data_IF_987392812338
#
_entry.id   IF_987392812338
#
_cell.length_a   1.000
_cell.length_b   1.000
_cell.length_c   1.000
_cell.angle_alpha   90.00
_cell.angle_beta   90.00
_cell.angle_gamma   90.00
#
_symmetry.space_group_name_H-M   'P 1'
#
loop_
_entity.id
_entity.type
_entity.pdbx_description
1 polymer ?
#
# COMPACT_ATOMS: atom_id res chain seq x y z
N UNK A 1 -1.30 -18.26 34.41
CA UNK A 1 0.06 -17.57 34.57
C UNK A 1 0.11 -16.16 34.36
N UNK A 2 0.97 -15.77 35.05
CA UNK A 2 1.45 -14.08 35.36
C UNK A 2 1.94 -13.60 33.79
N UNK A 3 1.13 -12.15 33.71
CA UNK A 3 1.59 -11.30 32.76
C UNK A 3 2.86 -11.31 32.71
N UNK A 4 3.23 -11.62 31.57
CA UNK A 4 4.66 -10.99 30.77
C UNK A 4 5.15 -9.93 30.78
N UNK A 5 5.26 -9.26 31.59
CA UNK A 5 5.24 -7.45 31.89
C UNK A 5 6.07 -6.82 30.86
N UNK A 6 7.61 -7.74 30.40
CA UNK A 6 8.32 -7.19 29.30
C UNK A 6 7.62 -7.23 28.16
N UNK A 7 7.28 -7.67 27.59
CA UNK A 7 6.59 -7.96 26.14
C UNK A 7 5.44 -6.19 26.67
N UNK A 8 4.02 -6.58 27.39
CA UNK A 8 3.45 -5.60 27.74
C UNK A 8 3.57 -4.04 27.73
N UNK A 9 4.98 -4.34 28.35
CA UNK A 9 5.62 -2.70 28.80
C UNK A 9 6.17 -2.14 27.82
N UNK A 10 6.74 -2.59 26.65
CA UNK A 10 7.21 -2.35 25.27
C UNK A 10 6.38 -1.91 24.47
N UNK A 11 5.11 -2.62 24.49
CA UNK A 11 3.66 -2.36 23.39
C UNK A 11 3.15 -1.09 24.32
N UNK A 12 3.03 -1.23 26.15
CA UNK A 12 2.74 0.51 26.07
C UNK A 12 4.00 1.70 25.95
N UNK A 13 4.69 1.24 25.43
CA UNK A 13 6.04 2.03 24.96
C UNK A 13 5.37 2.89 23.54
N UNK A 14 5.14 2.15 22.83
CA UNK A 14 4.79 1.98 21.43
C UNK A 14 3.66 2.39 21.46
N UNK A 15 2.97 1.93 22.16
CA UNK A 15 1.55 2.69 22.30
C UNK A 15 1.50 4.75 22.34
N UNK A 16 2.21 4.86 23.75
CA UNK A 16 2.66 6.06 23.91
C UNK A 16 3.34 6.76 22.63
N UNK A 17 4.37 6.81 22.49
CA UNK A 17 4.90 6.95 20.82
C UNK A 17 3.87 7.08 19.84
N UNK A 18 2.80 6.37 18.98
CA UNK A 18 2.30 6.18 18.23
C UNK A 18 1.17 7.66 19.12
N UNK A 19 0.57 8.03 20.52
CA UNK A 19 -0.25 9.29 20.92
C UNK A 19 0.62 10.58 21.16
N UNK A 20 1.38 10.44 20.84
CA UNK A 20 2.57 11.61 21.29
C UNK A 20 2.69 12.27 19.63
N UNK A 21 3.29 11.58 18.73
CA UNK A 21 3.89 12.19 17.42
C UNK A 21 2.65 12.05 16.09
N UNK A 22 3.03 13.26 15.29
CA UNK A 22 2.31 13.20 14.00
C UNK A 22 2.87 11.98 12.95
N UNK A 23 2.03 10.90 12.75
CA UNK A 23 2.48 10.39 11.49
C UNK A 23 2.02 10.41 10.38
N UNK A 24 3.12 10.83 9.11
CA UNK A 24 3.12 10.76 7.93
C UNK A 24 3.66 9.84 6.93
N UNK A 25 3.80 8.47 7.56
CA UNK A 25 4.28 7.49 6.85
C UNK A 25 3.07 7.35 5.85
N UNK A 26 3.25 7.27 4.61
CA UNK A 26 2.02 7.23 3.30
C UNK A 26 1.56 5.72 3.55
N UNK A 27 2.19 4.85 4.25
CA UNK A 27 1.53 2.84 3.97
C UNK A 27 1.31 2.99 5.51
N UNK A 28 1.07 4.06 6.66
CA UNK A 28 0.67 3.41 7.82
C UNK A 28 -0.96 4.00 8.20
N UNK A 29 -1.47 3.52 8.89
CA UNK A 29 -2.84 4.12 9.21
C UNK A 29 -2.89 3.56 10.46
N UNK A 30 -4.36 4.07 11.32
CA UNK A 30 -4.86 3.63 12.61
C UNK A 30 -6.25 2.54 12.27
N UNK A 31 -6.14 1.47 12.54
CA UNK A 31 -7.09 0.82 13.07
C UNK A 31 -8.33 0.96 13.64
N UNK A 32 -9.54 0.54 13.61
CA UNK A 32 -10.68 0.77 14.52
C UNK A 32 -10.11 -0.35 15.41
N UNK A 33 -10.96 0.29 16.90
CA UNK A 33 -10.94 -1.07 18.08
C UNK A 33 -11.44 -2.14 17.44
N UNK A 34 -12.51 -2.58 16.61
CA UNK A 34 -13.17 -3.81 16.13
C UNK A 34 -12.51 -4.40 15.64
N UNK A 35 -11.47 -3.81 14.38
CA UNK A 35 -10.29 -4.75 13.66
C UNK A 35 -9.00 -5.18 14.93
N UNK A 36 -9.09 -4.55 15.85
CA UNK A 36 -8.33 -4.60 16.73
C UNK A 36 -8.66 -5.78 17.65
N UNK A 37 -9.64 -5.75 17.99
CA UNK A 37 -10.74 -7.15 18.91
C UNK A 37 -10.47 -7.92 17.69
N UNK A 38 -10.92 -7.88 16.75
CA UNK A 38 -10.96 -8.80 15.93
C UNK A 38 -9.77 -10.23 15.74
N UNK A 39 -8.77 -8.77 15.51
CA UNK A 39 -7.03 -9.44 15.44
C UNK A 39 -6.37 -10.29 16.86
N UNK A 40 -6.94 -9.56 18.10
CA UNK A 40 -7.02 -10.50 19.61
C UNK A 40 -7.99 -11.67 19.55
N UNK A 41 -8.37 -12.41 18.73
CA UNK A 41 -9.86 -13.30 18.86
C UNK A 41 -9.04 -14.25 18.99
N UNK A 42 -10.42 -15.37 19.08
CA UNK A 42 -9.72 -16.83 19.56
C UNK A 42 -9.88 -17.85 17.89
N UNK A 43 -10.20 -16.50 16.79
CA UNK A 43 -9.70 -17.13 15.46
C UNK A 43 -8.35 -17.57 15.32
N UNK A 44 -7.35 -16.84 16.23
CA UNK A 44 -5.93 -17.38 16.54
C UNK A 44 -5.83 -18.81 16.52
N UNK A 45 -6.28 -19.75 17.03
CA UNK A 45 -6.47 -21.12 17.47
C UNK A 45 -6.50 -21.66 16.26
N UNK A 46 -7.32 -20.97 15.43
CA UNK A 46 -7.56 -22.17 14.13
C UNK A 46 -7.24 -22.60 13.26
N UNK A 47 -7.08 -23.64 12.72
CA UNK A 47 -5.95 -24.60 11.35
C UNK A 47 -7.29 -24.70 10.61
N UNK A 48 -7.15 -23.87 9.43
CA UNK A 48 -8.07 -24.23 8.13
C UNK A 48 -7.50 -23.94 7.14
N UNK A 49 -6.90 -24.71 6.49
CA UNK A 49 -5.39 -25.11 5.47
C UNK A 49 -6.76 -25.68 4.02
N UNK A 50 -6.68 -25.20 2.71
CA UNK A 50 -7.56 -24.96 1.78
C UNK A 50 -8.25 -23.76 2.02
N UNK A 51 -10.09 -23.92 1.44
CA UNK A 51 -11.01 -23.22 1.54
C UNK A 51 -11.90 -23.14 1.69
N UNK A 52 -13.09 -22.20 2.02
CA UNK A 52 -14.69 -22.77 2.52
C UNK A 52 -15.30 -23.36 2.08
N UNK A 53 -15.83 -24.62 2.29
CA UNK A 53 -16.30 -25.83 1.84
C UNK A 53 -15.25 -26.84 1.28
N UNK A 54 -14.00 -26.55 1.21
CA UNK A 54 -12.89 -27.66 0.90
C UNK A 54 -11.83 -27.51 1.55
N UNK A 55 -11.81 -27.34 3.21
CA UNK A 55 -10.78 -27.34 4.18
C UNK A 55 -10.52 -28.95 3.88
N UNK A 56 -8.59 -29.07 4.55
CA UNK A 56 -8.15 -30.35 4.80
C UNK A 56 -8.35 -30.40 6.49
N UNK A 57 -9.30 -29.87 7.34
CA UNK A 57 -9.18 -30.02 8.53
C UNK A 57 -10.97 -30.21 8.88
N UNK A 58 -10.89 -30.78 10.07
CA UNK A 58 -12.78 -30.16 10.68
C UNK A 58 -12.88 -29.22 11.18
N UNK A 59 -13.83 -28.61 11.86
CA UNK A 59 -14.56 -27.63 12.90
C UNK A 59 -14.06 -26.40 11.81
N UNK A 60 -14.44 -25.91 10.61
CA UNK A 60 -13.99 -25.24 10.04
C UNK A 60 -15.83 -24.17 9.81
N UNK A 61 -16.35 -24.75 9.80
CA UNK A 61 -17.80 -24.18 9.55
C UNK A 61 -18.04 -22.97 9.71
N UNK A 62 -17.37 -22.33 10.91
CA UNK A 62 -17.69 -20.70 11.48
C UNK A 62 -16.83 -19.96 11.13
N UNK A 63 -15.38 -20.81 10.55
CA UNK A 63 -14.41 -19.84 9.97
C UNK A 63 -14.37 -19.92 8.23
N UNK A 64 -15.26 -20.73 7.36
CA UNK A 64 -15.82 -20.47 6.66
C UNK A 64 -16.56 -19.33 6.22
N UNK A 65 -17.53 -19.05 7.50
CA UNK A 65 -18.61 -18.25 7.44
C UNK A 65 -17.93 -16.50 7.24
N UNK A 66 -16.66 -16.70 8.32
CA UNK A 66 -15.98 -15.77 8.64
C UNK A 66 -15.01 -15.55 7.22
N UNK A 67 -14.71 -16.31 6.42
CA UNK A 67 -13.74 -16.16 5.25
C UNK A 67 -15.09 -15.74 4.30
N UNK A 68 -15.87 -16.29 3.73
CA UNK A 68 -17.02 -15.76 2.91
C UNK A 68 -17.63 -14.52 3.06
N UNK A 69 -17.82 -14.08 4.39
CA UNK A 69 -17.96 -12.74 4.69
C UNK A 69 -16.80 -11.84 4.40
N UNK A 70 -15.68 -11.92 4.36
CA UNK A 70 -14.59 -11.28 3.81
C UNK A 70 -14.20 -11.09 2.17
N UNK A 71 -14.62 -12.27 1.60
CA UNK A 71 -14.87 -12.29 0.42
C UNK A 71 -15.66 -11.51 -0.32
N UNK A 72 -17.63 -11.51 0.27
CA UNK A 72 -18.62 -11.21 0.04
C UNK A 72 -18.32 -9.28 0.05
N UNK A 73 -17.71 -9.33 1.39
CA UNK A 73 -17.27 -7.73 1.20
C UNK A 73 -16.47 -6.86 0.46
N UNK A 74 -15.35 -7.59 0.05
CA UNK A 74 -14.41 -7.04 -0.48
C UNK A 74 -14.67 -7.11 -1.42
N UNK A 75 -15.37 -7.80 -2.66
CA UNK A 75 -16.28 -8.21 -4.07
C UNK A 75 -16.99 -6.85 -4.05
N UNK A 76 -18.24 -7.06 -3.03
CA UNK A 76 -18.68 -5.57 -3.25
C UNK A 76 -18.36 -4.14 -3.23
N UNK A 77 -16.83 -3.83 -2.47
CA UNK A 77 -16.54 -3.02 -2.26
C UNK A 77 -16.03 -2.46 -3.55
N UNK A 78 -15.22 -3.32 -4.20
CA UNK A 78 -14.21 -2.92 -5.83
C UNK A 78 -15.38 -3.61 -6.72
N UNK A 79 -16.59 -3.92 -6.86
CA UNK A 79 -17.12 -4.49 -8.21
C UNK A 79 -16.57 -5.94 -8.62
N UNK A 80 -15.69 -6.80 -8.23
CA UNK A 80 -15.10 -7.74 -8.32
C UNK A 80 -15.89 -9.21 -8.25
N UNK A 81 -15.77 -9.69 -9.23
CA UNK A 81 -16.32 -11.08 -9.06
C UNK A 81 -15.95 -12.44 -8.14
N UNK A 82 -14.31 -12.17 -8.29
CA UNK A 82 -13.65 -13.02 -7.38
C UNK A 82 -12.90 -11.86 -6.94
N UNK A 83 -12.31 -12.57 -5.34
CA UNK A 83 -11.65 -12.75 -4.50
C UNK A 83 -10.92 -13.45 -3.43
N UNK A 84 -9.53 -13.30 -3.53
CA UNK A 84 -9.06 -14.41 -2.40
C UNK A 84 -8.08 -13.45 -1.31
N UNK A 85 -8.67 -13.93 0.18
CA UNK A 85 -8.35 -12.57 1.39
C UNK A 85 -7.44 -13.40 2.32
N UNK A 86 -6.78 -14.42 1.92
CA UNK A 86 -5.77 -15.59 2.32
C UNK A 86 -4.52 -15.07 2.19
N UNK A 87 -4.04 -14.01 1.21
CA UNK A 87 -2.32 -13.62 1.38
C UNK A 87 -1.83 -12.64 2.71
N UNK A 88 -0.86 -13.45 3.37
CA UNK A 88 -0.63 -12.52 4.88
C UNK A 88 -0.07 -11.57 4.62
N UNK A 89 0.57 -10.74 3.23
CA UNK A 89 0.89 -9.37 2.81
C UNK A 89 0.32 -9.23 1.40
N UNK A 90 0.45 -7.92 1.10
CA UNK A 90 0.82 -7.62 -0.03
C UNK A 90 1.64 -8.27 -1.35
N UNK A 91 2.77 -8.20 -0.60
CA UNK A 91 4.60 -8.98 -1.52
C UNK A 91 4.02 -10.43 -1.74
N UNK A 92 3.38 -11.14 -0.64
CA UNK A 92 2.83 -12.73 -0.82
C UNK A 92 1.56 -12.59 -1.49
N UNK A 93 0.26 -11.43 -1.80
CA UNK A 93 -0.46 -11.46 -2.79
C UNK A 93 0.31 -11.17 -4.01
N UNK A 94 1.43 -10.86 -4.55
CA UNK A 94 2.06 -10.31 -5.53
C UNK A 94 2.92 -11.62 -6.00
N UNK A 95 3.51 -12.52 -4.65
CA UNK A 95 3.85 -13.27 -5.32
C UNK A 95 3.40 -14.80 -5.84
N UNK A 96 1.86 -14.69 -5.02
CA UNK A 96 1.17 -15.80 -5.50
C UNK A 96 0.79 -15.80 -7.32
N UNK A 97 0.26 -14.26 -7.48
CA UNK A 97 0.55 -13.70 -9.27
C UNK A 97 1.56 -14.01 -9.76
N UNK A 98 2.49 -13.86 -9.52
CA UNK A 98 3.82 -14.22 -9.99
C UNK A 98 4.17 -15.86 -10.11
N UNK A 99 4.14 -16.62 -9.28
CA UNK A 99 3.90 -17.83 -9.11
C UNK A 99 2.50 -18.66 -10.40
N UNK A 100 1.92 -17.97 -10.04
CA UNK A 100 0.48 -18.21 -10.76
C UNK A 100 0.46 -18.19 -12.49
N UNK A 101 1.41 -17.06 -12.73
CA UNK A 101 1.74 -16.16 -14.33
C UNK A 101 2.90 -16.51 -15.13
N UNK A 102 3.84 -16.62 -14.10
CA UNK A 102 4.98 -16.90 -14.70
C UNK A 102 5.84 -17.97 -14.18
N UNK A 103 7.26 -18.67 -15.24
CA UNK A 103 8.16 -19.29 -14.66
C UNK A 103 9.55 -18.85 -14.51
N UNK A 104 10.37 -19.21 -13.67
CA UNK A 104 12.09 -18.58 -13.74
C UNK A 104 12.23 -18.12 -14.84
N UNK A 105 12.71 -16.71 -15.19
CA UNK A 105 13.54 -16.82 -16.51
C UNK A 105 12.37 -15.76 -17.25
N UNK A 106 11.23 -15.75 -16.99
CA UNK A 106 10.14 -15.36 -17.89
C UNK A 106 10.35 -13.63 -17.20
N UNK A 107 9.88 -12.73 -18.46
CA UNK A 107 9.77 -11.70 -18.65
C UNK A 107 8.55 -10.89 -17.77
N UNK A 108 9.05 -10.08 -17.45
CA UNK A 108 7.96 -9.03 -16.85
C UNK A 108 8.09 -7.25 -16.48
N UNK A 109 6.78 -6.26 -16.55
CA UNK A 109 7.69 -5.05 -16.51
C UNK A 109 6.55 -4.45 -15.22
N UNK A 110 7.44 -3.83 -14.74
CA UNK A 110 7.15 -2.99 -13.06
C UNK A 110 7.72 -2.10 -13.40
N UNK A 111 6.90 -0.84 -12.26
CA UNK A 111 7.61 0.41 -12.00
C UNK A 111 8.66 0.67 -11.65
N UNK A 112 9.83 1.40 -11.97
CA UNK A 112 11.69 1.15 -11.43
C UNK A 112 10.98 1.74 -9.89
N UNK A 113 12.22 1.14 -9.41
CA UNK A 113 12.29 1.55 -7.60
C UNK A 113 12.57 2.75 -7.72
N UNK A 114 13.25 3.72 -8.20
CA UNK A 114 13.89 4.90 -7.67
C UNK A 114 12.90 5.58 -8.51
N UNK A 115 12.10 5.25 -9.02
CA UNK A 115 11.16 6.42 -9.96
C UNK A 115 9.52 6.28 -9.06
N UNK A 116 9.45 5.45 -7.88
CA UNK A 116 8.76 5.21 -6.85
C UNK A 116 7.84 3.86 -7.02
N UNK A 117 8.37 2.31 -7.80
CA UNK A 117 8.08 1.43 -7.57
C UNK A 117 8.36 0.95 -6.24
N UNK A 118 7.69 -0.70 -6.20
CA UNK A 118 7.60 -1.22 -4.91
C UNK A 118 8.30 -2.22 -5.05
N UNK A 119 9.19 -3.19 -3.59
CA UNK A 119 10.00 -3.88 -4.20
C UNK A 119 9.76 -5.32 -4.96
N UNK A 120 8.61 -5.44 -4.38
CA UNK A 120 7.84 -6.21 -4.92
C UNK A 120 7.65 -6.43 -6.88
N UNK A 121 7.93 -5.33 -7.40
CA UNK A 121 8.01 -4.93 -8.60
C UNK A 121 9.32 -4.90 -9.40
N UNK A 122 10.28 -5.96 -8.71
CA UNK A 122 11.35 -6.25 -9.87
C UNK A 122 12.62 -5.92 -9.02
N UNK A 123 12.71 -5.32 -7.92
CA UNK A 123 13.92 -5.05 -7.27
C UNK A 123 14.90 -5.93 -7.29
N UNK A 124 16.47 -6.06 -7.38
CA UNK A 124 17.20 -6.78 -7.58
C UNK A 124 16.90 -8.21 -5.83
N UNK A 125 16.86 -7.40 -5.27
CA UNK A 125 16.63 -7.87 -3.73
C UNK A 125 15.71 -8.50 -3.08
N UNK A 126 14.56 -8.36 -4.28
CA UNK A 126 13.63 -9.36 -3.86
C UNK A 126 13.11 -10.57 -4.85
N UNK A 127 12.79 -11.43 -4.30
CA UNK A 127 12.63 -12.28 -4.89
C UNK A 127 12.27 -12.67 -6.74
N UNK A 128 11.37 -11.40 -6.73
CA UNK A 128 10.61 -11.13 -7.80
C UNK A 128 11.85 -9.98 -9.05
N UNK A 129 12.75 -9.76 -8.54
CA UNK A 129 14.00 -9.61 -9.63
C UNK A 129 14.92 -10.60 -9.35
N UNK A 130 15.02 -11.86 -8.47
CA UNK A 130 15.96 -12.91 -8.70
C UNK A 130 15.73 -13.90 -9.32
N UNK A 131 14.12 -14.53 -9.56
CA UNK A 131 13.50 -15.14 -10.30
C UNK A 131 13.53 -15.13 -11.68
N UNK A 132 13.06 -13.73 -11.97
CA UNK A 132 12.27 -13.15 -13.02
C UNK A 132 12.76 -12.46 -13.92
N UNK A 133 13.03 -11.80 -15.17
CA UNK A 133 13.49 -10.82 -15.54
C UNK A 133 12.51 -9.65 -15.57
N UNK A 134 12.94 -8.56 -15.08
CA UNK A 134 12.35 -7.24 -14.48
C UNK A 134 12.96 -6.44 -15.31
N UNK A 135 11.69 -5.66 -16.08
CA UNK A 135 11.95 -4.19 -16.83
C UNK A 135 11.03 -3.68 -16.18
N UNK A 136 12.15 -2.41 -16.29
CA UNK A 136 11.80 -0.89 -15.55
C UNK A 136 11.34 -0.09 -16.48
N UNK A 137 9.93 0.76 -16.02
CA UNK A 137 9.36 1.42 -17.01
C UNK A 137 9.49 2.76 -15.96
N UNK A 138 9.86 3.79 -16.50
CA UNK A 138 9.76 5.32 -15.96
C UNK A 138 9.06 6.19 -15.85
N UNK A 139 8.94 7.19 -14.98
CA UNK A 139 8.96 8.75 -15.32
C UNK A 139 9.15 9.65 -16.02
N UNK A 140 8.08 9.98 -16.86
CA UNK A 140 9.04 11.99 -17.56
C UNK A 140 9.66 12.55 -16.38
N UNK A 141 10.83 12.79 -16.66
CA UNK A 141 11.72 13.89 -16.37
C UNK A 141 10.67 15.38 -15.85
N UNK A 142 10.66 15.78 -17.11
CA UNK A 142 9.42 16.72 -17.35
C UNK A 142 8.68 17.34 -16.39
N UNK A 143 7.51 15.97 -16.15
CA UNK A 143 6.40 16.35 -15.89
C UNK A 143 6.26 15.03 -14.26
N UNK A 144 6.96 14.34 -14.52
CA UNK A 144 7.40 13.30 -12.99
C UNK A 144 5.75 12.17 -13.01
N UNK A 145 5.23 12.19 -14.51
CA UNK A 145 4.53 11.47 -14.93
C UNK A 145 4.87 10.17 -15.68
N UNK A 146 3.93 9.22 -15.08
CA UNK A 146 4.28 7.59 -15.98
C UNK A 146 4.28 8.22 -17.43
N UNK A 147 5.49 7.63 -18.29
CA UNK A 147 5.44 7.79 -19.34
C UNK A 147 5.55 6.15 -20.44
N UNK A 148 3.63 6.61 -20.94
CA UNK A 148 2.48 5.21 -21.20
C UNK A 148 4.05 5.08 -22.51
N UNK A 149 4.68 6.00 -23.83
CA UNK A 149 5.25 5.95 -24.89
C UNK A 149 6.30 5.33 -24.50
N UNK A 150 7.18 5.32 -23.31
CA UNK A 150 8.33 4.42 -22.95
C UNK A 150 7.59 2.89 -22.52
N UNK A 151 6.71 2.82 -22.19
CA UNK A 151 6.45 1.61 -21.33
C UNK A 151 5.79 0.42 -23.08
N UNK A 152 5.56 1.18 -23.53
CA UNK A 152 4.60 0.46 -24.72
C UNK A 152 5.95 0.24 -25.91
N UNK A 153 7.00 1.47 -26.18
CA UNK A 153 8.46 0.39 -26.44
C UNK A 153 8.88 -0.74 -26.01
N UNK A 154 8.93 -0.45 -24.45
CA UNK A 154 9.86 -1.07 -23.93
C UNK A 154 8.87 -2.79 -23.93
N UNK A 155 7.18 -2.32 -24.02
CA UNK A 155 6.55 -3.75 -23.83
C UNK A 155 6.82 -4.62 -25.05
N UNK A 156 6.78 -4.14 -25.93
CA UNK A 156 6.88 -4.12 -27.60
C UNK A 156 8.20 -4.86 -27.68
N UNK A 157 9.18 -4.42 -27.28
CA UNK A 157 10.67 -4.93 -27.17
C UNK A 157 11.18 -6.01 -26.71
N UNK A 158 10.60 -5.99 -25.35
CA UNK A 158 10.82 -6.98 -24.37
C UNK A 158 9.65 -8.24 -24.33
N UNK A 159 8.78 -7.94 -24.94
CA UNK A 159 7.18 -8.49 -24.68
C UNK A 159 7.03 -9.44 -24.05
N UNK A 160 7.18 -8.90 -22.67
CA UNK A 160 6.44 -9.47 -21.11
C UNK A 160 5.03 -9.98 -21.02
N UNK A 161 5.42 -11.24 -20.58
CA UNK A 161 4.05 -12.08 -20.24
C UNK A 161 3.18 -11.56 -19.07
N UNK A 162 3.68 -10.55 -17.78
CA UNK A 162 3.31 -9.93 -17.10
C UNK A 162 3.57 -8.57 -17.18
N UNK A 163 2.19 -7.12 -16.90
CA UNK A 163 2.71 -5.81 -16.82
C UNK A 163 1.87 -5.46 -15.03
N UNK A 164 2.57 -5.12 -14.51
CA UNK A 164 2.46 -4.58 -13.16
C UNK A 164 2.03 -2.83 -13.27
N UNK A 165 1.05 -2.09 -12.97
CA UNK A 165 0.74 -0.90 -12.38
C UNK A 165 1.20 -1.12 -10.67
N UNK A 166 0.97 -0.07 -10.28
CA UNK A 166 1.39 0.65 -8.81
C UNK A 166 2.48 0.80 -8.77
N UNK A 167 2.06 2.16 -7.23
CA UNK A 167 3.56 2.40 -6.61
C UNK A 167 3.74 2.31 -5.18
N UNK A 168 4.83 2.67 -4.41
CA UNK A 168 4.91 2.82 -3.34
C UNK A 168 4.92 4.58 -3.17
N UNK A 169 5.73 5.55 -4.42
CA UNK A 169 5.77 7.17 -4.16
C UNK A 169 5.07 7.67 -5.62
N UNK A 170 4.29 7.68 -5.93
CA UNK A 170 3.43 8.30 -7.06
C UNK A 170 2.08 8.63 -6.61
N UNK A 171 2.07 10.06 -7.09
CA UNK A 171 0.99 11.18 -6.23
C UNK A 171 0.20 11.16 -7.41
N UNK A 172 -0.01 10.97 -8.36
CA UNK A 172 -1.11 10.95 -9.33
C UNK A 172 -1.91 9.66 -9.98
N UNK A 173 -2.86 10.06 -10.77
CA UNK A 173 -3.76 9.08 -11.11
C UNK A 173 -3.15 7.90 -12.26
N UNK A 174 -3.71 6.63 -12.51
CA UNK A 174 -2.83 6.02 -13.42
C UNK A 174 -3.92 6.04 -14.09
N UNK A 175 -3.18 5.86 -15.60
CA UNK A 175 -4.85 5.66 -16.62
C UNK A 175 -4.34 4.41 -16.79
N UNK A 176 -5.62 3.01 -16.14
CA UNK A 176 -5.43 1.80 -16.09
C UNK A 176 -5.72 1.29 -17.64
N UNK A 177 -6.94 1.95 -18.16
CA UNK A 177 -7.28 1.60 -19.68
C UNK A 177 -5.95 1.58 -20.69
N UNK A 178 -5.13 2.96 -20.65
CA UNK A 178 -4.07 3.01 -21.37
C UNK A 178 -3.19 1.79 -21.01
N UNK A 179 -2.76 1.59 -19.71
CA UNK A 179 -1.94 -0.46 -19.11
C UNK A 179 -2.51 -1.14 -20.06
N UNK A 180 -4.14 -1.27 -19.96
CA UNK A 180 -4.56 -2.61 -20.42
C UNK A 180 -4.10 -2.76 -21.88
N UNK A 181 -4.64 -1.31 -22.85
CA UNK A 181 -4.11 -1.33 -24.24
C UNK A 181 -2.93 -1.85 -24.26
N UNK A 182 -1.69 -1.44 -24.04
CA UNK A 182 -0.27 -1.98 -24.39
C UNK A 182 -0.43 -3.38 -23.70
N UNK A 183 -0.94 -3.63 -22.55
CA UNK A 183 -0.62 -5.16 -22.16
C UNK A 183 -1.34 -6.32 -23.38
N UNK A 184 -2.54 -5.83 -24.07
CA UNK A 184 -2.94 -6.29 -25.17
C UNK A 184 -2.15 -6.69 -26.16
N UNK A 185 -1.79 -5.34 -27.05
CA UNK A 185 -0.74 -5.38 -27.78
C UNK A 185 0.41 -6.31 -28.10
N UNK A 186 0.76 -7.14 -26.84
CA UNK A 186 2.21 -7.64 -26.59
C UNK A 186 1.28 -9.03 -25.79
N UNK A 187 -0.12 -9.36 -25.93
CA UNK A 187 -0.51 -10.13 -25.17
C UNK A 187 -0.17 -10.43 -23.39
N UNK A 188 0.54 -9.87 -22.94
CA UNK A 188 0.73 -9.96 -21.29
C UNK A 188 -0.61 -9.86 -20.50
N UNK A 189 -0.73 -10.17 -19.31
CA UNK A 189 -1.71 -9.99 -18.03
C UNK A 189 -1.20 -8.68 -17.70
N UNK A 190 -2.05 -7.82 -17.06
CA UNK A 190 -1.85 -7.00 -16.72
C UNK A 190 -2.40 -6.81 -15.29
N UNK A 191 -1.46 -6.61 -14.04
CA UNK A 191 -1.57 -6.82 -12.82
C UNK A 191 -1.79 -5.51 -12.19
N UNK A 192 -2.81 -5.15 -11.51
CA UNK A 192 -2.43 -4.10 -10.95
C UNK A 192 -2.55 -4.06 -9.43
N UNK A 193 -1.38 -3.57 -8.60
CA UNK A 193 -1.08 -3.19 -7.19
C UNK A 193 -1.46 -1.75 -6.82
N UNK A 194 -2.96 -2.07 -6.32
CA UNK A 194 -3.38 -1.00 -5.69
C UNK A 194 -3.71 -0.81 -3.99
N UNK A 195 -2.41 -1.04 -3.91
CA UNK A 195 -2.03 -1.26 -2.25
C UNK A 195 -2.03 0.38 -1.48
N UNK A 196 -1.17 1.02 -1.92
CA UNK A 196 -1.54 2.64 -1.34
C UNK A 196 -2.69 3.12 -1.56
N UNK A 197 -3.43 3.03 -2.84
CA UNK A 197 -4.77 3.75 -3.36
C UNK A 197 -5.84 2.81 -2.97
N UNK A 198 -6.33 1.63 -2.48
CA UNK A 198 -7.12 1.22 -2.15
C UNK A 198 -8.01 1.70 -1.40
N UNK A 199 -8.00 2.47 -0.38
CA UNK A 199 -8.99 3.03 0.24
C UNK A 199 -10.02 3.80 -0.56
N UNK A 200 -9.05 4.87 -1.35
CA UNK A 200 -9.33 6.07 -2.12
C UNK A 200 -10.13 5.61 -3.33
N UNK A 201 -9.96 4.45 -3.77
CA UNK A 201 -10.64 3.75 -4.86
C UNK A 201 -12.02 2.71 -4.61
N UNK A 202 -11.75 2.37 -3.16
CA UNK A 202 -12.97 1.80 -2.44
C UNK A 202 -13.91 2.64 -2.08
N UNK A 203 -13.52 3.71 -2.01
CA UNK A 203 -14.20 5.14 -1.73
C UNK A 203 -15.21 5.65 -3.10
N UNK A 204 -14.43 5.25 -3.86
CA UNK A 204 -15.07 5.95 -5.47
C UNK A 204 -14.43 7.46 -5.73
N UNK A 205 -13.52 7.69 -5.28
CA UNK A 205 -12.64 9.01 -5.49
C UNK A 205 -11.22 8.91 -6.44
N UNK A 206 -10.74 7.75 -6.61
CA UNK A 206 -9.95 7.22 -7.78
C UNK A 206 -10.20 6.13 -8.83
N UNK A 207 -10.19 5.93 -9.91
CA UNK A 207 -10.69 5.12 -11.05
C UNK A 207 -10.46 3.71 -10.46
N UNK A 208 -11.03 2.76 -10.53
CA UNK A 208 -11.09 1.64 -10.04
C UNK A 208 -10.03 0.58 -10.89
N UNK A 209 -9.10 -0.18 -10.88
CA UNK A 209 -8.31 -1.28 -11.92
C UNK A 209 -8.68 -2.05 -12.23
N UNK A 210 -10.18 -2.44 -11.30
CA UNK A 210 -10.81 -3.83 -11.46
C UNK A 210 -11.47 -3.86 -12.49
N UNK A 211 -11.60 -3.13 -13.04
CA UNK A 211 -12.64 -2.76 -15.07
C UNK A 211 -11.51 -3.32 -15.54
N UNK A 212 -10.26 -2.92 -15.79
CA UNK A 212 -9.49 -2.57 -16.71
C UNK A 212 -8.14 -4.04 -16.11
N UNK A 213 -7.84 -4.44 -15.23
CA UNK A 213 -6.56 -5.23 -14.84
C UNK A 213 -7.52 -6.39 -15.11
N UNK A 214 -6.38 -7.78 -15.45
CA UNK A 214 -6.73 -9.01 -15.36
C UNK A 214 -6.60 -9.30 -14.12
N UNK A 215 -5.71 -9.05 -13.30
CA UNK A 215 -5.85 -9.27 -11.69
C UNK A 215 -5.36 -7.98 -11.01
N UNK A 216 -5.86 -8.07 -9.65
CA UNK A 216 -5.54 -6.90 -8.85
C UNK A 216 -4.86 -7.43 -7.62
N UNK A 217 -4.26 -7.08 -7.08
CA UNK A 217 -3.25 -7.26 -5.83
C UNK A 217 -3.63 -5.96 -5.18
N UNK A 218 -3.73 -6.12 -3.36
CA UNK A 218 -3.41 -5.17 -2.77
C UNK A 218 -3.21 -5.30 -1.28
N UNK A 219 -2.63 -4.72 -0.35
CA UNK A 219 -2.56 -4.25 1.59
C UNK A 219 -3.74 -4.20 1.52
N UNK A 220 -4.40 -4.68 2.88
CA UNK A 220 -5.46 -4.42 3.63
C UNK A 220 -4.83 -2.84 4.42
N UNK A 221 -4.06 -2.42 5.32
CA UNK A 221 -3.42 -1.81 6.19
C UNK A 221 -2.92 0.08 6.04
N UNK A 222 -3.25 -0.14 4.28
CA UNK A 222 -2.89 1.20 4.11
C UNK A 222 -3.91 2.17 4.19
N UNK A 223 -4.11 2.99 2.79
CA UNK A 223 -5.48 4.12 3.17
C UNK A 223 -6.50 2.88 3.27
N UNK A 224 -7.13 1.69 3.22
CA UNK A 224 -8.10 1.08 3.09
C UNK A 224 -8.22 0.46 4.68
N UNK A 225 -7.46 0.57 5.39
CA UNK A 225 -7.43 1.18 7.13
C UNK A 225 -8.07 -0.27 7.48
N UNK A 226 -7.45 -1.36 7.18
CA UNK A 226 -7.66 -2.86 7.91
C UNK A 226 -6.58 -2.84 8.76
N UNK A 227 -6.34 -4.50 8.89
CA UNK A 227 -5.13 -5.37 9.39
C UNK A 227 -4.49 -5.53 8.70
N UNK A 228 -3.05 -5.56 8.77
CA UNK A 228 -1.49 -6.28 7.88
C UNK A 228 -2.11 -7.34 7.41
N UNK A 229 -2.68 -7.46 6.08
CA UNK A 229 -2.38 -8.72 5.03
C UNK A 229 -2.45 -8.04 3.52
N UNK A 230 -2.88 -9.05 2.48
CA UNK A 230 -2.80 -9.22 1.44
C UNK A 230 -4.50 -9.61 0.84
N UNK A 231 -4.74 -9.23 -0.26
CA UNK A 231 -5.91 -8.99 -1.63
C UNK A 231 -5.33 -9.57 -2.81
N UNK A 232 -5.73 -10.73 -3.70
CA UNK A 232 -6.40 -10.66 -4.93
C UNK A 232 -7.72 -10.98 -5.15
N UNK A 233 -7.58 -10.10 -6.46
CA UNK A 233 -9.03 -9.81 -7.18
C UNK A 233 -9.04 -9.75 -8.14
N UNK A 234 -10.29 -10.01 -8.81
CA UNK A 234 -11.00 -10.12 -10.31
C UNK A 234 -11.82 -9.75 -10.66
N UNK A 235 -12.71 -8.57 -12.04
CA UNK A 235 -13.42 -8.06 -12.09
C UNK A 235 -14.30 -9.03 -13.04
N UNK A 236 -13.57 -10.12 -13.69
CA UNK A 236 -14.14 -11.10 -14.04
C UNK A 236 -13.36 -12.32 -14.41
N UNK A 237 -13.81 -13.37 -14.12
CA UNK A 237 -12.92 -14.69 -13.63
C UNK A 237 -13.02 -15.48 -15.01
N UNK A 238 -11.59 -15.97 -15.76
CA UNK A 238 -11.65 -16.25 -17.46
C UNK A 238 -10.82 -17.61 -17.21
N UNK A 239 -10.71 -17.74 -18.41
CA UNK A 239 -9.76 -19.11 -18.49
C UNK A 239 -8.45 -18.92 -18.68
N UNK A 240 -7.85 -20.15 -18.05
CA UNK A 240 -6.10 -19.59 -18.11
C UNK A 240 -5.48 -19.63 -19.54
N UNK A 241 -4.76 -18.30 -19.48
CA UNK A 241 -4.16 -18.36 -20.95
C UNK A 241 -3.23 -19.77 -21.26
N UNK A 242 -3.15 -20.63 -20.62
CA UNK A 242 -2.26 -21.28 -20.42
C UNK A 242 -2.26 -22.76 -21.09
N UNK A 243 -3.82 -23.03 -21.22
CA UNK A 243 -4.79 -24.07 -21.28
C UNK A 243 -4.42 -25.28 -20.04
N UNK A 244 -3.98 -25.08 -19.25
CA UNK A 244 -3.94 -25.98 -17.91
C UNK A 244 -5.60 -26.59 -17.64
N UNK A 245 -5.60 -27.55 -17.71
CA UNK A 245 -6.73 -28.71 -17.48
C UNK A 245 -6.93 -29.20 -16.21
N UNK A 246 -8.34 -29.41 -15.71
CA UNK A 246 -8.40 -30.23 -14.47
C UNK A 246 -8.38 -31.78 -14.97
N UNK A 247 -8.43 -33.41 -14.17
CA UNK A 247 -7.65 -33.99 -14.58
C UNK A 247 -9.27 -34.72 -15.72
N UNK A 248 -10.27 -33.76 -15.27
CA UNK A 248 -11.42 -34.09 -16.09
C UNK A 248 -11.22 -33.92 -17.96
N UNK A 249 -9.94 -32.84 -18.01
CA UNK A 249 -9.96 -32.14 -19.30
C UNK A 249 -10.25 -30.69 -19.64
N UNK A 250 -11.02 -30.34 -18.52
CA UNK A 250 -11.94 -29.28 -18.46
C UNK A 250 -10.89 -27.65 -18.30
N UNK A 251 -10.74 -26.80 -19.01
CA UNK A 251 -9.61 -25.71 -18.87
C UNK A 251 -10.02 -25.06 -17.48
N UNK A 252 -9.07 -25.11 -16.47
CA UNK A 252 -8.98 -24.73 -15.29
C UNK A 252 -9.21 -22.73 -15.07
N UNK A 253 -10.04 -22.63 -14.70
CA UNK A 253 -10.33 -20.87 -14.62
C UNK A 253 -9.38 -20.41 -13.93
N UNK A 254 -9.18 -18.71 -14.10
CA UNK A 254 -7.53 -17.85 -13.56
C UNK A 254 -7.89 -18.33 -11.51
N UNK A 255 -9.39 -17.96 -11.39
CA UNK A 255 -9.62 -17.95 -10.09
C UNK A 255 -8.86 -19.50 -9.38
N UNK A 256 -9.25 -20.15 -10.16
CA UNK A 256 -8.75 -22.06 -9.38
C UNK A 256 -7.17 -22.05 -9.14
N UNK A 257 -6.22 -21.49 -10.60
CA UNK A 257 -4.68 -21.18 -10.58
C UNK A 257 -4.66 -20.31 -9.70
N UNK A 258 -5.16 -19.05 -8.90
CA UNK A 258 -4.76 -17.76 -8.01
C UNK A 258 -4.91 -18.58 -7.04
N UNK A 259 -6.47 -19.61 -6.11
CA UNK A 259 -6.47 -19.90 -4.97
C UNK A 259 -5.13 -21.62 -5.09
N UNK A 260 -4.92 -21.62 -6.15
CA UNK A 260 -4.17 -23.00 -5.91
C UNK A 260 -2.27 -22.03 -5.89
N UNK A 261 -1.82 -21.26 -6.31
CA UNK A 261 -0.38 -20.36 -5.77
C UNK A 261 -0.71 -19.75 -4.52
N UNK A 262 -1.70 -19.62 -4.19
CA UNK A 262 -1.42 -18.97 -2.40
C UNK A 262 -1.76 -20.61 -1.93
N UNK A 263 -2.76 -21.08 -1.87
CA UNK A 263 -2.27 -22.25 -1.32
C UNK A 263 -2.92 -23.68 -1.96
N UNK A 264 -1.99 -24.63 -1.85
CA UNK A 264 -0.55 -25.21 -0.97
C UNK A 264 0.62 -24.37 -1.73
N UNK A 265 0.59 -23.11 -2.85
CA UNK A 265 1.47 -22.88 -3.59
C UNK A 265 2.78 -22.12 -2.86
N UNK A 266 2.42 -20.95 -1.84
CA UNK A 266 3.21 -20.43 -1.39
C UNK A 266 2.76 -20.28 0.61
N UNK A 267 1.36 -20.11 0.42
CA UNK A 267 1.31 -21.00 2.03
C UNK A 267 0.85 -21.86 2.34
N UNK A 268 0.92 -22.27 3.62
CA UNK A 268 -0.09 -23.01 4.53
C UNK A 268 -1.51 -22.80 5.04
N UNK A 269 -1.65 -23.07 6.31
CA UNK A 269 -2.96 -22.49 7.17
C UNK A 269 -3.27 -21.22 6.64
N UNK A 270 -4.15 -20.63 6.81
CA UNK A 270 -4.55 -18.99 6.59
C UNK A 270 -4.75 -18.64 8.15
N UNK A 271 -4.75 -16.97 8.32
CA UNK A 271 -4.90 -16.22 9.52
C UNK A 271 -6.04 -15.92 9.31
N UNK A 272 -6.57 -17.13 10.41
CA UNK A 272 -8.42 -16.77 10.41
C UNK A 272 -8.72 -15.46 11.20
N UNK A 273 -7.83 -15.12 12.13
CA UNK A 273 -7.87 -13.85 12.97
C UNK A 273 -7.78 -12.38 12.11
N UNK A 274 -7.12 -12.87 11.24
CA UNK A 274 -6.75 -11.76 10.33
C UNK A 274 -7.55 -11.37 9.24
N UNK A 275 -8.16 -12.58 8.94
CA UNK A 275 -9.10 -12.88 7.75
C UNK A 275 -10.88 -12.35 8.73
N UNK A 276 -10.67 -12.39 9.95
CA UNK A 276 -11.61 -11.78 10.46
C UNK A 276 -11.83 -10.30 10.83
N UNK A 277 -10.41 -9.80 10.86
CA UNK A 277 -10.07 -8.35 11.23
C UNK A 277 -10.39 -7.65 9.75
N UNK A 278 -9.92 -8.54 8.60
CA UNK A 278 -10.56 -7.61 7.40
C UNK A 278 -11.98 -7.85 6.69
N UNK A 279 -12.65 -9.03 7.27
CA UNK A 279 -13.58 -8.78 7.42
C UNK A 279 -14.96 -7.67 7.71
N UNK A 280 -14.16 -7.28 9.05
CA UNK A 280 -14.53 -5.95 9.93
C UNK A 280 -14.01 -4.61 9.04
N UNK A 281 -12.98 -4.65 8.44
CA UNK A 281 -12.45 -3.33 8.40
C UNK A 281 -13.31 -3.00 6.44
N UNK A 282 -13.35 -4.28 6.12
CA UNK A 282 -14.36 -4.46 4.59
C UNK A 282 -15.55 -3.83 4.85
N UNK A 283 -16.43 -4.31 5.99
CA UNK A 283 -17.87 -3.86 6.51
C UNK A 283 -17.67 -2.54 6.65
N UNK A 284 -16.65 -1.45 7.35
CA UNK A 284 -16.44 -0.05 7.70
C UNK A 284 -16.54 0.38 6.15
N UNK A 285 -15.28 -0.11 5.53
CA UNK A 285 -15.13 0.92 4.07
C UNK A 285 -16.19 0.82 3.05
N UNK A 286 -17.43 -0.01 3.94
CA UNK A 286 -18.66 -0.24 2.63
C UNK A 286 -19.37 0.98 3.14
N UNK A 287 -19.37 1.98 3.94
CA UNK A 287 -20.17 2.82 5.28
C UNK A 287 -20.29 3.95 4.58
N UNK A 288 -21.24 5.12 4.34
CA UNK A 288 -21.10 6.71 3.98
C UNK A 288 -19.49 7.31 5.09
N UNK A 289 -19.37 6.79 6.16
CA UNK A 289 -18.67 7.80 6.95
C UNK A 289 -16.92 7.97 6.53
N UNK A 290 -17.18 5.92 5.72
CA UNK A 290 -15.59 6.16 5.40
C UNK A 290 -15.33 6.44 4.04
N UNK A 291 -16.47 6.79 3.17
CA UNK A 291 -15.95 7.82 2.17
C UNK A 291 -15.41 9.32 2.53
N UNK A 292 -16.16 9.53 3.08
CA UNK A 292 -16.13 11.12 3.54
C UNK A 292 -14.55 11.36 4.21
N UNK A 293 -14.05 10.26 5.58
CA UNK A 293 -12.83 9.89 5.98
C UNK A 293 -11.92 10.08 4.28
N UNK A 294 -12.31 9.25 3.56
CA UNK A 294 -11.60 9.36 2.35
C UNK A 294 -11.19 10.31 1.38
N UNK A 295 -12.07 11.31 1.80
CA UNK A 295 -12.28 12.70 0.78
C UNK A 295 -11.53 13.59 1.94
N UNK A 296 -11.58 13.42 3.16
CA UNK A 296 -10.74 14.33 4.04
C UNK A 296 -9.35 13.90 3.46
N UNK A 297 -8.95 12.81 3.41
CA UNK A 297 -7.40 12.45 3.52
C UNK A 297 -7.15 12.75 2.10
N UNK A 298 -7.76 13.06 1.20
CA UNK A 298 -7.05 13.66 -0.14
C UNK A 298 -7.36 15.34 -0.11
N UNK A 299 -8.00 16.13 0.98
CA UNK A 299 -7.97 17.42 1.21
C UNK A 299 -6.73 17.45 1.90
N UNK A 300 -6.64 16.90 2.86
CA UNK A 300 -5.08 17.05 3.80
C UNK A 300 -4.03 16.76 3.05
N UNK A 301 -4.03 16.14 2.05
CA UNK A 301 -2.98 15.64 1.31
C UNK A 301 -2.46 17.05 0.45
N UNK A 302 -3.36 17.58 -0.38
CA UNK A 302 -3.80 18.51 -1.06
C UNK A 302 -2.75 19.77 -0.21
N UNK A 303 -3.52 20.28 0.82
CA UNK A 303 -3.57 21.07 1.65
C UNK A 303 -1.87 21.26 2.43
N UNK A 304 -1.38 20.15 2.79
CA UNK A 304 -0.38 19.73 3.19
C UNK A 304 0.89 20.18 1.98
N UNK A 305 0.32 19.94 0.65
CA UNK A 305 1.87 19.49 -0.41
C UNK A 305 1.34 21.37 -0.86
N UNK A 306 0.50 22.26 -0.86
CA UNK A 306 0.37 23.43 -1.42
C UNK A 306 1.18 24.03 -0.36
N UNK A 307 0.71 23.75 0.80
CA UNK A 307 1.94 24.52 2.45
C UNK A 307 3.40 24.38 2.44
N UNK A 308 3.62 22.99 1.74
CA UNK A 308 5.17 23.04 1.86
C UNK A 308 5.63 23.49 0.15
N UNK A 309 4.75 23.70 -0.59
CA UNK A 309 5.30 24.36 -1.71
C UNK A 309 5.01 25.61 -1.64
N UNK A 310 4.48 26.64 -1.20
CA UNK A 310 4.77 27.55 -0.38
C UNK A 310 6.10 27.97 0.54
N UNK A 311 6.43 27.36 0.82
CA UNK A 311 7.47 27.44 1.68
C UNK A 311 8.96 26.91 1.10
N UNK A 312 8.48 26.71 -0.54
CA UNK A 312 9.98 26.44 -1.45
C UNK A 312 10.20 25.29 -1.69
N UNK A 313 9.39 24.31 -0.86
CA UNK A 313 9.62 22.79 -1.05
C UNK A 313 9.16 22.14 -2.58
N UNK A 314 9.62 21.42 -3.39
CA UNK A 314 9.56 21.24 -4.39
C UNK A 314 8.52 19.92 -4.48
N UNK A 315 7.35 19.73 -5.09
CA UNK A 315 6.51 18.51 -4.59
C UNK A 315 6.89 17.79 -6.17
N UNK A 316 7.05 16.54 -6.11
CA UNK A 316 7.28 15.63 -7.28
C UNK A 316 5.69 15.07 -8.50
N UNK A 317 5.83 15.81 -9.58
CA UNK A 317 4.57 15.78 -10.53
C UNK A 317 3.76 17.09 -10.46
N UNK A 318 4.44 18.01 -9.57
CA UNK A 318 3.53 19.14 -8.88
C UNK A 318 2.25 19.15 -7.92
N UNK A 319 2.29 18.24 -7.43
CA UNK A 319 1.18 18.08 -6.63
C UNK A 319 0.92 16.76 -6.24
N UNK A 320 -0.64 16.50 -5.71
CA UNK A 320 -0.56 15.12 -5.11
C UNK A 320 -2.64 15.08 -6.07
N UNK A 321 -3.18 13.94 -6.57
CA UNK A 321 -4.16 14.14 -6.59
C UNK A 321 -4.95 12.31 -5.88
N UNK A 322 -3.56 12.55 -4.52
CA UNK A 322 -4.26 11.12 -3.71
C UNK A 322 -3.94 11.27 -2.95
N UNK A 323 -3.74 10.42 -1.47
CA UNK A 323 -3.29 10.04 -0.37
C UNK A 323 -1.43 10.47 0.33
N UNK A 324 -0.74 10.81 -0.67
CA UNK A 324 0.44 10.80 -0.21
C UNK A 324 0.94 11.79 -1.29
N UNK A 325 2.07 12.26 -0.87
CA UNK A 325 3.26 13.23 -2.27
C UNK A 325 4.77 12.88 -1.85
N UNK A 326 5.74 13.38 -2.55
CA UNK A 326 7.28 13.43 -2.52
C UNK A 326 7.62 14.50 -2.91
N UNK A 327 8.43 14.29 -1.73
CA UNK A 327 9.34 15.98 -1.17
C UNK A 327 10.23 15.64 -2.28
N UNK A 328 10.83 16.71 -3.20
CA UNK A 328 12.36 16.37 -3.34
C UNK A 328 13.32 17.66 -3.21
N UNK A 329 14.27 17.56 -1.82
CA UNK A 329 14.65 18.66 -0.80
C UNK A 329 15.98 19.40 -1.78
N UNK A 330 16.49 18.59 -2.90
CA UNK A 330 17.39 19.36 -3.73
C UNK A 330 17.10 21.11 -3.96
N UNK A 331 15.77 20.84 -4.22
CA UNK A 331 15.50 22.42 -4.92
C UNK A 331 15.31 23.74 -3.65
N UNK A 332 15.07 23.01 -2.30
CA UNK A 332 15.49 24.10 -0.81
C UNK A 332 16.41 23.72 -0.40
N UNK A 333 17.09 23.01 -0.09
CA UNK A 333 18.40 22.37 0.35
C UNK A 333 19.11 21.32 0.07
N UNK A 334 20.15 22.26 -1.03
CA UNK A 334 20.75 20.73 -1.81
C UNK A 334 21.68 20.05 -1.28
N UNK A 335 22.11 19.77 -0.16
CA UNK A 335 23.15 19.59 0.83
C UNK A 335 22.54 18.39 1.51
N UNK A 336 21.06 18.58 1.91
CA UNK A 336 20.27 17.74 2.96
C UNK A 336 20.18 16.85 2.23
N UNK A 337 20.32 15.41 2.78
CA UNK A 337 20.10 14.25 2.52
C UNK A 337 18.60 13.93 2.76
N UNK A 338 17.69 12.89 2.37
CA UNK A 338 16.53 12.51 2.70
C UNK A 338 16.74 11.37 4.19
N UNK A 339 17.85 10.75 4.52
CA UNK A 339 18.23 10.17 5.52
C UNK A 339 18.60 11.31 6.77
N UNK A 340 19.06 12.10 6.42
CA UNK A 340 19.32 13.34 7.64
C UNK A 340 18.10 13.96 8.02
N UNK A 341 17.18 14.37 7.07
CA UNK A 341 15.91 15.05 7.10
C UNK A 341 14.95 13.96 7.77
N UNK A 342 14.73 12.56 7.63
CA UNK A 342 14.40 11.75 8.19
C UNK A 342 14.66 11.49 9.62
N UNK A 343 15.82 11.28 10.12
CA UNK A 343 16.49 11.29 11.62
C UNK A 343 15.73 12.76 12.39
N UNK A 344 16.08 13.71 11.82
CA UNK A 344 15.76 15.17 12.70
C UNK A 344 14.21 15.11 12.45
N UNK A 345 13.41 14.83 12.06
CA UNK A 345 11.96 14.46 11.92
C UNK A 345 11.54 13.82 13.09
N UNK A 346 11.52 12.41 12.88
CA UNK A 346 11.71 11.30 14.13
C UNK A 346 12.65 11.99 15.11
N UNK A 347 13.27 12.52 14.68
CA UNK A 347 13.48 13.15 16.59
C UNK A 347 12.44 14.17 16.98
N UNK A 348 11.62 14.64 16.33
CA UNK A 348 11.08 16.49 16.73
C UNK A 348 9.33 15.26 16.91
N UNK A 349 9.22 13.98 16.63
CA UNK A 349 8.31 13.18 17.09
C UNK A 349 7.34 13.18 15.95
N UNK A 350 7.58 13.85 14.66
CA UNK A 350 7.30 13.59 12.71
C UNK A 350 7.74 12.23 12.19
N UNK A 351 6.82 11.47 12.26
CA UNK A 351 7.22 9.78 11.46
C UNK A 351 6.70 9.96 10.14
N UNK A 352 8.47 9.76 9.28
CA UNK A 352 8.14 9.88 7.87
C UNK A 352 9.21 9.14 6.99
N UNK A 353 9.42 9.15 6.26
CA UNK A 353 10.70 8.01 5.65
C UNK A 353 11.13 8.66 4.68
N UNK A 354 12.26 8.48 4.61
CA UNK A 354 13.61 8.67 3.49
C UNK A 354 12.80 7.82 2.26
N UNK A 355 12.59 8.97 0.73
CA UNK A 355 12.36 8.21 -0.39
C UNK A 355 13.36 8.65 -1.47
N UNK A 356 13.41 7.96 -2.32
CA UNK A 356 14.62 8.37 -3.61
C UNK A 356 13.44 8.87 -4.13
N UNK A 357 14.03 10.08 -4.56
CA UNK A 357 13.14 10.94 -5.96
C UNK A 357 13.93 10.50 -7.60
N UNK A 358 12.87 10.80 -8.58
CA UNK A 358 13.02 10.51 -9.94
C UNK A 358 14.29 11.32 -10.35
N UNK A 359 15.23 9.91 -10.73
CA UNK A 359 16.35 10.67 -11.76
C UNK A 359 17.72 11.61 -10.49
N UNK A 360 17.02 10.51 -9.11
CA UNK A 360 18.04 10.46 -8.07
C UNK A 360 19.36 10.29 -8.20
N UNK A 361 20.65 10.88 -8.04
CA UNK A 361 22.10 10.99 -7.93
C UNK A 361 22.38 10.42 -6.62
N UNK A 362 21.95 10.10 -5.82
CA UNK A 362 22.16 9.81 -4.61
C UNK A 362 21.77 8.24 -3.99
N UNK A 363 22.21 7.10 -3.24
CA UNK A 363 21.91 6.26 -3.44
C UNK A 363 20.95 5.90 -2.34
N UNK A 364 19.70 4.84 -2.52
CA UNK A 364 18.65 4.72 -2.08
C UNK A 364 18.69 4.66 -0.37
N UNK A 365 19.90 4.62 0.18
CA UNK A 365 20.47 4.12 1.67
C UNK A 365 20.31 6.05 1.80
N UNK A 366 20.73 7.31 1.52
CA UNK A 366 20.77 8.40 1.39
C UNK A 366 19.62 9.29 0.98
N UNK A 367 19.23 9.13 -0.48
CA UNK A 367 18.07 9.57 -0.97
C UNK A 367 18.18 11.62 -0.99
N UNK A 368 17.18 11.84 -1.88
CA UNK A 368 17.36 13.00 -2.07
C UNK A 368 15.47 13.64 -1.45
N UNK A 369 15.12 12.88 -1.27
CA UNK A 369 14.10 12.99 -1.18
C UNK A 369 12.78 12.80 0.10
N UNK A 370 11.67 13.23 0.57
CA UNK A 370 10.78 12.44 1.64
C UNK A 370 9.71 12.06 1.38
N UNK A 371 9.07 11.36 1.12
CA UNK A 371 7.45 10.91 1.21
C UNK A 371 6.78 11.02 2.55
N UNK A 372 5.68 11.97 1.98
CA UNK A 372 4.37 12.33 3.13
C UNK A 372 2.71 11.60 2.93
N UNK A 373 2.50 11.47 4.01
CA UNK A 373 0.98 11.08 3.55
C UNK A 373 -0.19 11.20 4.75
N UNK A 374 -1.35 11.17 4.62
CA UNK A 374 -2.25 11.90 5.29
C UNK A 374 -3.38 11.09 5.76
N UNK A 375 -3.61 9.34 5.99
CA UNK A 375 -3.81 8.38 6.07
C UNK A 375 -4.14 8.77 7.68
N UNK A 376 -3.18 8.39 8.46
CA UNK A 376 -3.28 8.83 9.89
C UNK A 376 -3.48 9.98 10.79
N UNK A 377 -3.16 10.75 10.39
CA UNK A 377 -3.68 12.11 10.56
C UNK A 377 -4.84 12.66 10.59
N UNK A 378 -5.28 11.98 9.51
CA UNK A 378 -6.58 12.18 9.42
C UNK A 378 -7.53 11.42 10.11
N UNK A 379 -7.24 9.94 10.02
CA UNK A 379 -7.97 8.86 11.27
C UNK A 379 -7.92 9.82 12.77
N UNK A 380 -7.32 10.22 12.96
CA UNK A 380 -7.09 10.94 14.27
C UNK A 380 -7.91 12.51 14.37
N UNK A 381 -8.36 12.92 12.97
CA UNK A 381 -9.58 13.89 13.16
C UNK A 381 -8.97 15.26 12.76
N UNK A 382 -7.39 15.44 12.37
CA UNK A 382 -6.86 16.84 11.74
C UNK A 382 -7.61 16.37 10.40
N UNK A 383 -7.54 18.08 10.01
CA UNK A 383 -8.31 18.66 8.49
C UNK A 383 -7.37 19.41 8.38
N UNK A 384 -7.83 20.32 7.43
CA UNK A 384 -6.63 21.60 6.34
C UNK A 384 -5.82 22.43 6.79
N UNK A 385 -7.17 23.08 8.12
CA UNK A 385 -6.62 24.17 8.87
C UNK A 385 -5.44 23.19 9.69
N UNK A 386 -5.05 22.26 9.98
CA UNK A 386 -3.79 21.88 10.93
C UNK A 386 -2.75 21.56 9.59
N UNK A 387 -2.32 21.58 8.27
CA UNK A 387 -2.03 21.02 7.60
C UNK A 387 -0.52 22.60 7.27
N UNK A 388 -1.18 24.00 7.56
CA UNK A 388 -0.54 24.86 7.25
C UNK A 388 0.57 24.94 8.12
N UNK A 389 0.15 24.65 9.73
CA UNK A 389 0.65 23.97 10.91
C UNK A 389 2.12 23.10 10.87
N UNK A 390 1.48 22.33 10.25
CA UNK A 390 2.25 20.42 10.18
C UNK A 390 3.25 21.25 9.38
N UNK A 391 3.23 21.87 8.15
CA UNK A 391 4.16 22.37 6.74
C UNK A 391 5.43 23.61 7.60
N UNK A 392 4.84 24.14 8.95
CA UNK A 392 5.58 25.10 9.48
C UNK A 392 6.70 24.18 10.58
N UNK A 393 6.17 23.12 11.12
CA UNK A 393 6.93 22.72 11.88
C UNK A 393 8.20 21.57 11.10
N UNK A 394 7.56 21.32 9.84
CA UNK A 394 8.47 20.29 8.99
C UNK A 394 9.59 21.51 8.41
N UNK A 395 9.08 22.80 8.13
CA UNK A 395 10.59 23.57 7.75
C UNK A 395 10.89 23.92 8.80
N UNK A 396 10.43 24.28 10.02
CA UNK A 396 11.46 24.52 11.07
C UNK A 396 12.84 23.45 11.50
N UNK A 397 11.97 22.21 11.52
CA UNK A 397 13.33 20.78 11.53
C UNK A 397 14.00 21.19 10.50
N UNK A 398 13.60 21.24 9.48
CA UNK A 398 14.38 20.85 8.13
C UNK A 398 15.38 21.96 7.69
N UNK A 399 15.17 23.46 8.33
CA UNK A 399 15.82 24.94 7.77
C UNK A 399 17.26 24.53 9.01
N UNK A 400 17.34 23.51 10.13
CA UNK A 400 18.25 23.92 10.79
C UNK A 400 18.17 22.43 11.90
N UNK A 401 18.70 21.18 10.63
CA UNK A 401 18.86 19.97 11.27
C UNK A 401 19.66 19.63 11.88
N UNK A 402 20.54 19.99 12.45
CA UNK A 402 21.39 20.16 13.62
C UNK A 402 21.66 20.24 14.76
N UNK A 403 20.09 21.45 15.48
CA UNK A 403 19.94 21.97 16.34
C UNK A 403 19.01 21.21 17.06
N UNK A 404 19.39 19.84 18.03
CA UNK A 404 19.24 19.91 19.28
C UNK A 404 17.99 20.64 20.12
N UNK A 405 17.96 21.77 20.12
CA UNK A 405 16.99 23.24 21.03
C UNK A 405 16.09 23.06 20.14
N UNK A 406 16.04 23.33 18.51
CA UNK A 406 14.83 23.34 17.99
C UNK A 406 14.08 22.25 17.73
N UNK A 407 14.64 21.37 17.71
CA UNK A 407 14.24 19.95 17.29
C UNK A 407 13.59 19.65 18.28
N UNK A 408 13.89 19.94 19.57
CA UNK A 408 12.79 19.85 21.05
C UNK A 408 11.90 20.46 21.24
N UNK A 409 12.10 21.94 20.95
CA UNK A 409 11.34 22.97 20.80
C UNK A 409 10.13 22.42 19.75
N UNK A 410 9.97 21.60 18.43
CA UNK A 410 9.33 21.46 17.98
C UNK A 410 8.51 20.40 18.34
N UNK A 411 9.39 19.25 18.68
CA UNK A 411 8.98 18.21 19.39
C UNK A 411 7.98 18.20 20.77
N UNK A 412 7.91 19.61 21.31
CA UNK A 412 6.84 19.63 22.52
C UNK A 412 5.87 20.00 22.10
N UNK A 413 5.92 20.96 20.12
CA UNK A 413 4.73 22.01 19.89
C UNK A 413 3.97 20.82 19.30
N UNK A 414 4.64 19.48 18.78
CA UNK A 414 4.03 18.44 18.43
C UNK A 414 3.20 17.27 18.89
N UNK A 415 3.43 17.21 20.06
CA UNK A 415 2.91 16.94 21.57
C UNK A 415 1.85 17.93 22.02
N UNK A 416 2.14 18.90 21.98
CA UNK A 416 1.02 20.00 22.65
C UNK A 416 -0.28 20.08 22.02
N UNK A 417 0.15 19.89 20.10
CA UNK A 417 -0.65 19.49 19.30
C UNK A 417 -1.99 18.39 19.78
N UNK A 418 -1.05 17.04 19.39
CA UNK A 418 -1.38 16.37 19.23
C UNK A 418 -2.46 15.43 20.28
N UNK A 419 -2.34 15.74 21.54
CA UNK A 419 -2.78 15.96 22.92
C UNK A 419 -4.27 16.54 22.86
N UNK A 420 -4.72 17.15 21.32
CA UNK A 420 -5.85 17.56 21.15
C UNK A 420 -6.38 16.63 20.19
N UNK A 421 -5.93 15.64 19.59
CA UNK A 421 -6.23 14.91 18.93
C UNK A 421 -5.76 13.00 19.30
N UNK A 422 -6.90 12.72 20.51
CA UNK A 422 -6.61 11.23 21.49
C UNK A 422 -6.64 10.63 20.13
N UNK A 423 -5.51 9.07 20.61
CA UNK A 423 -5.43 7.92 19.69
C UNK A 423 -6.16 7.33 20.94
N UNK A 424 -6.70 6.20 20.62
CA UNK A 424 -7.19 5.00 21.10
C UNK A 424 -7.30 5.43 22.73
N UNK A 425 -8.96 6.26 22.30
CA UNK A 425 -9.90 7.08 23.48
C UNK A 425 -11.29 6.21 23.45
N UNK A 426 -11.42 5.10 23.08
CA UNK A 426 -12.46 4.09 23.40
C UNK A 426 -11.88 3.00 24.47
#
# INVERSE_FOLDING_TARGET
MNKDLQIFDLIAEERARQTKGIELIASENFVSDQVMAAMGSVCTNKYAEGYPAARYYGGCEVVDKIENLAIERICKLYDAEYANVQPHSGAQANMAVFFACLKPGDTFMGLDLSHGGHLSHGSPVNMSGMYFNAVGYKLKEETGNIDYEEMEALALEHKPKLIIGGASAFSREWDYKRMREIADKVGALLLVDMAHTAGLIAAGILDNPVKYAHIVTSTTHKTLRGPRGGIILMGKDFDNPWGYTTPKGVVKKMSQILNSAVFPGIQGGPLEHVIAAKAVAFGEALTPEYKEYQQQVVKNSKALAEALTKRGYKIVSGGTDNHLMLVDLRTKFPELTGKLAEKCLVAADITTNKNMVPFDSRTPFTTSGLRFGTPAITTRGLKEDKMEYIAELIDRVLSDPENEENIAAVRKDVNAMMNEYPLFAW
#
